data_IF_214884921817
#
_entry.id   IF_214884921817
#
_cell.length_a   1.000
_cell.length_b   1.000
_cell.length_c   1.000
_cell.angle_alpha   90.00
_cell.angle_beta   90.00
_cell.angle_gamma   90.00
#
_symmetry.space_group_name_H-M   'P 1'
#
loop_
_entity.id
_entity.type
_entity.pdbx_description
1 polymer ?
#
# COMPACT_ATOMS: atom_id res chain seq x y z
N UNK A 1 -45.86 17.92 -33.02
CA UNK A 1 -45.15 17.03 -31.71
C UNK A 1 -43.82 15.68 -32.99
N UNK A 2 -42.48 16.54 -33.10
CA UNK A 2 -42.00 15.86 -34.46
C UNK A 2 -41.41 14.40 -33.91
N UNK A 3 -41.21 13.61 -34.85
CA UNK A 3 -40.95 11.83 -34.88
C UNK A 3 -39.56 12.36 -34.28
N UNK A 4 -38.70 13.48 -34.40
CA UNK A 4 -37.28 13.69 -34.06
C UNK A 4 -37.47 13.69 -32.23
N UNK A 5 -38.03 13.96 -31.54
CA UNK A 5 -38.34 14.15 -30.16
C UNK A 5 -39.04 12.88 -30.03
N UNK A 6 -39.81 12.06 -30.61
CA UNK A 6 -39.80 10.75 -30.42
C UNK A 6 -38.50 9.57 -30.41
N UNK A 7 -37.82 9.93 -31.17
CA UNK A 7 -36.34 9.25 -31.37
C UNK A 7 -35.37 9.71 -30.24
N UNK A 8 -35.33 10.93 -30.51
CA UNK A 8 -34.76 11.08 -28.78
C UNK A 8 -34.90 10.59 -27.62
N UNK A 9 -36.09 10.09 -27.42
CA UNK A 9 -36.24 9.74 -26.39
C UNK A 9 -35.96 8.16 -25.98
N UNK A 10 -36.53 7.49 -27.21
CA UNK A 10 -36.79 6.16 -27.91
C UNK A 10 -34.68 6.12 -27.58
N UNK A 11 -34.16 7.02 -27.86
CA UNK A 11 -32.00 7.28 -27.61
C UNK A 11 -31.75 7.14 -26.15
N UNK A 12 -32.62 7.91 -25.54
CA UNK A 12 -32.21 8.11 -24.23
C UNK A 12 -33.05 7.13 -23.41
N UNK A 13 -34.21 6.25 -23.51
CA UNK A 13 -34.65 5.42 -22.86
C UNK A 13 -34.07 3.86 -23.09
N UNK A 14 -33.30 3.95 -23.94
CA UNK A 14 -32.17 2.34 -24.72
C UNK A 14 -31.27 2.80 -23.62
N UNK A 15 -30.74 4.46 -23.48
CA UNK A 15 -29.40 4.34 -22.87
C UNK A 15 -29.35 4.24 -21.15
N UNK A 16 -30.22 4.35 -20.62
CA UNK A 16 -30.81 4.19 -19.49
C UNK A 16 -31.50 2.59 -18.98
N UNK A 17 -31.34 1.86 -20.18
CA UNK A 17 -31.40 0.46 -19.59
C UNK A 17 -30.77 -0.71 -19.59
N UNK A 18 -29.36 -0.59 -19.88
CA UNK A 18 -28.35 -1.43 -19.91
C UNK A 18 -28.04 -1.42 -18.55
N UNK A 19 -28.18 -2.45 -17.19
CA UNK A 19 -27.64 -2.82 -16.21
C UNK A 19 -26.19 -3.17 -16.57
N UNK A 20 -25.30 -2.41 -15.47
CA UNK A 20 -23.97 -2.88 -15.61
C UNK A 20 -23.71 -4.66 -15.96
N UNK A 21 -22.78 -4.45 -16.83
CA UNK A 21 -22.47 -5.81 -17.98
C UNK A 21 -22.33 -6.58 -16.36
N UNK A 22 -23.20 -7.69 -16.25
CA UNK A 22 -23.13 -9.39 -15.09
C UNK A 22 -22.51 -9.95 -15.65
N UNK A 23 -21.17 -10.39 -16.07
CA UNK A 23 -20.36 -11.63 -16.55
C UNK A 23 -20.32 -12.51 -15.49
N UNK A 24 -21.41 -13.67 -15.56
CA UNK A 24 -21.48 -14.98 -14.94
C UNK A 24 -21.77 -14.18 -13.44
N UNK A 25 -22.36 -13.44 -13.00
CA UNK A 25 -22.92 -12.49 -12.04
C UNK A 25 -22.12 -12.36 -11.01
N UNK A 26 -20.94 -11.78 -11.89
CA UNK A 26 -20.13 -10.20 -11.37
C UNK A 26 -20.79 -9.11 -11.99
N UNK A 27 -20.50 -7.92 -10.75
CA UNK A 27 -20.62 -6.68 -11.55
C UNK A 27 -19.51 -6.14 -11.87
N UNK A 28 -19.39 -6.13 -12.72
CA UNK A 28 -18.00 -5.24 -13.32
C UNK A 28 -17.50 -4.45 -12.96
N UNK A 29 -18.63 -3.49 -12.93
CA UNK A 29 -18.12 -2.02 -12.45
C UNK A 29 -17.56 -1.93 -10.99
N UNK A 30 -18.07 -2.68 -10.22
CA UNK A 30 -17.49 -3.43 -8.83
C UNK A 30 -16.57 -3.53 -9.01
N UNK A 31 -16.08 -4.46 -9.62
CA UNK A 31 -14.51 -5.20 -10.37
C UNK A 31 -13.67 -4.29 -10.35
N UNK A 32 -13.78 -3.29 -11.86
CA UNK A 32 -13.10 -2.02 -12.63
C UNK A 32 -12.66 -1.04 -11.60
N UNK A 33 -13.61 -0.76 -10.28
CA UNK A 33 -13.11 0.00 -9.09
C UNK A 33 -12.33 -0.57 -8.48
N UNK A 34 -12.43 -1.51 -8.00
CA UNK A 34 -11.53 -2.28 -6.79
C UNK A 34 -9.75 -2.22 -7.58
N UNK A 35 -9.65 -3.10 -8.47
CA UNK A 35 -8.77 -2.53 -9.65
C UNK A 35 -7.90 -1.44 -9.42
N UNK A 36 -8.93 -0.50 -10.08
CA UNK A 36 -8.18 0.73 -10.10
C UNK A 36 -7.60 1.74 -8.79
N UNK A 37 -8.32 1.32 -7.72
CA UNK A 37 -7.73 1.73 -6.24
C UNK A 37 -6.61 0.98 -5.72
N UNK A 38 -6.48 -0.34 -6.38
CA UNK A 38 -4.93 -1.38 -5.26
C UNK A 38 -4.20 -0.65 -6.79
N UNK A 39 -4.19 -0.33 -7.99
CA UNK A 39 -3.15 0.09 -8.83
C UNK A 39 -2.74 1.33 -8.49
N UNK A 40 -3.57 2.22 -8.05
CA UNK A 40 -2.78 3.15 -7.89
C UNK A 40 -2.46 3.40 -6.21
N UNK A 41 -2.63 2.39 -5.16
CA UNK A 41 -1.94 2.16 -4.34
C UNK A 41 -0.90 1.32 -4.36
N UNK A 42 -0.75 1.11 -5.07
CA UNK A 42 0.99 0.06 -5.93
C UNK A 42 1.65 1.14 -6.51
N UNK A 43 0.97 2.07 -7.41
CA UNK A 43 1.92 3.33 -7.85
C UNK A 43 2.98 4.19 -6.08
N UNK A 44 1.50 4.83 -5.80
CA UNK A 44 1.80 5.11 -4.50
C UNK A 44 3.04 4.43 -3.51
N UNK A 45 2.68 3.12 -2.92
CA UNK A 45 3.46 2.21 -2.55
C UNK A 45 5.05 2.49 -3.34
N UNK A 46 5.19 2.29 -4.61
CA UNK A 46 6.39 2.29 -5.55
C UNK A 46 6.84 3.63 -5.36
N UNK A 47 6.29 4.89 -5.38
CA UNK A 47 6.85 5.46 -5.48
C UNK A 47 7.42 5.70 -3.91
N UNK A 48 7.15 5.69 -2.17
CA UNK A 48 7.41 5.74 -1.37
C UNK A 48 8.50 4.98 -0.94
N UNK A 49 8.43 3.63 -1.83
CA UNK A 49 9.54 2.82 -1.62
C UNK A 49 10.65 3.52 -2.17
N UNK A 50 10.71 3.67 -3.21
CA UNK A 50 11.86 4.82 -3.98
C UNK A 50 12.16 5.86 -3.08
N UNK A 51 11.62 6.73 -2.06
CA UNK A 51 11.74 7.92 -1.80
C UNK A 51 12.72 6.97 -0.48
N UNK A 52 12.64 6.12 0.27
CA UNK A 52 12.70 5.75 1.45
C UNK A 52 14.33 4.99 1.07
N UNK A 53 14.20 4.42 -0.60
CA UNK A 53 15.97 3.96 -0.71
C UNK A 53 16.63 5.13 -0.96
N UNK A 54 16.22 6.21 -1.56
CA UNK A 54 16.76 7.62 -1.35
C UNK A 54 17.94 7.98 -0.38
N UNK A 55 16.58 8.03 0.91
CA UNK A 55 17.06 8.43 1.89
C UNK A 55 18.53 6.95 2.88
N UNK A 56 18.10 5.89 2.41
CA UNK A 56 18.83 5.00 2.99
C UNK A 56 20.27 5.16 2.40
N UNK A 57 20.59 5.83 1.01
CA UNK A 57 21.42 6.23 -0.12
C UNK A 57 22.29 7.05 0.77
N UNK A 58 21.53 8.45 1.13
CA UNK A 58 21.80 9.48 1.76
C UNK A 58 22.56 8.94 2.93
N UNK A 59 22.21 8.39 3.96
CA UNK A 59 22.39 7.35 5.06
C UNK A 59 23.79 7.29 4.79
N UNK A 60 23.77 6.09 3.98
CA UNK A 60 25.20 5.25 3.45
C UNK A 60 26.42 6.82 3.13
N UNK A 61 25.71 7.49 2.24
CA UNK A 61 26.81 8.71 1.74
C UNK A 61 27.17 9.72 2.96
N UNK A 62 26.36 9.96 4.00
CA UNK A 62 27.08 10.29 5.47
C UNK A 62 27.53 9.48 6.15
N UNK A 63 27.78 8.18 5.54
CA UNK A 63 28.84 7.71 6.78
C UNK A 63 27.99 6.33 7.73
N UNK A 64 26.91 6.55 7.57
CA UNK A 64 25.96 5.69 8.61
C UNK A 64 26.29 4.05 8.03
N UNK A 65 26.24 3.12 9.17
CA UNK A 65 25.61 1.30 8.61
C UNK A 65 24.03 1.52 8.37
N UNK A 66 23.95 1.28 7.18
CA UNK A 66 22.34 1.27 6.97
C UNK A 66 21.76 -0.15 7.51
N UNK A 67 22.30 -0.87 7.95
CA UNK A 67 21.73 -2.58 8.42
C UNK A 67 21.37 -1.84 9.96
N UNK A 68 22.34 -1.38 10.41
CA UNK A 68 22.05 -0.82 12.21
C UNK A 68 21.16 0.45 12.15
N UNK A 69 20.90 1.02 11.05
CA UNK A 69 19.85 2.04 10.66
C UNK A 69 18.60 1.35 10.54
N UNK A 70 18.40 0.52 10.25
CA UNK A 70 17.09 -0.31 9.64
C UNK A 70 17.03 -1.16 11.46
N UNK A 71 17.98 -1.89 11.93
CA UNK A 71 17.57 -2.47 12.87
C UNK A 71 17.08 -1.64 14.21
N UNK A 72 17.62 -0.15 14.07
CA UNK A 72 16.77 1.28 15.17
C UNK A 72 15.57 1.61 14.45
N UNK A 73 15.09 1.51 13.52
CA UNK A 73 13.93 1.78 12.70
C UNK A 73 13.12 0.37 13.24
N UNK A 74 13.52 -0.70 13.43
CA UNK A 74 13.03 -1.75 13.83
C UNK A 74 12.40 -1.88 15.37
N UNK A 75 13.19 -1.54 16.32
CA UNK A 75 13.59 -1.07 17.64
C UNK A 75 12.23 -0.26 18.34
N UNK A 76 12.45 0.95 17.33
CA UNK A 76 11.47 1.81 17.22
C UNK A 76 9.88 1.62 17.39
N UNK A 77 9.82 0.17 16.73
CA UNK A 77 8.59 0.46 16.85
C UNK A 77 7.89 -0.84 17.77
N UNK A 78 8.54 -1.15 18.88
CA UNK A 78 8.11 -1.90 19.80
C UNK A 78 8.22 -1.46 20.98
N UNK A 79 7.35 -1.83 21.99
CA UNK A 79 7.35 -1.35 22.99
C UNK A 79 8.72 -0.93 23.57
N UNK A 80 9.00 0.49 24.60
CA UNK A 80 10.16 0.32 25.45
C UNK A 80 10.50 -0.56 26.57
N UNK A 81 9.57 -1.30 27.01
CA UNK A 81 9.73 -2.24 28.44
C UNK A 81 10.08 -3.53 27.46
N UNK A 82 9.62 -3.96 26.16
CA UNK A 82 9.58 -5.51 25.28
C UNK A 82 11.74 -5.34 25.16
N UNK A 83 11.56 -3.89 24.75
CA UNK A 83 12.70 -3.80 23.94
C UNK A 83 14.10 -3.71 25.07
N UNK A 84 14.01 -3.40 26.61
CA UNK A 84 14.68 -3.38 27.65
C UNK A 84 14.97 -4.86 28.10
N UNK A 85 13.72 -5.00 28.19
CA UNK A 85 13.86 -6.66 28.60
C UNK A 85 14.12 -8.05 27.79
N UNK A 86 14.55 -7.26 26.54
CA UNK A 86 14.82 -7.98 25.24
C UNK A 86 16.46 -8.11 25.28
N UNK A 87 16.88 -6.69 25.78
CA UNK A 87 18.26 -6.22 25.71
C UNK A 87 18.70 -6.64 27.09
N UNK A 88 18.43 -6.99 27.94
CA UNK A 88 18.65 -7.44 29.34
C UNK A 88 19.14 -8.77 29.55
N UNK A 89 17.94 -9.98 28.32
CA UNK A 89 18.02 -11.26 28.55
C UNK A 89 19.46 -11.39 27.71
N UNK A 90 19.37 -10.26 26.20
CA UNK A 90 20.60 -10.69 25.47
C UNK A 90 21.55 -10.79 26.15
N UNK A 91 22.19 -9.04 27.26
CA UNK A 91 23.25 -9.39 27.81
C UNK A 91 23.88 -10.24 28.61
N UNK A 92 22.64 -10.73 29.41
CA UNK A 92 22.89 -12.06 30.20
C UNK A 92 23.42 -13.65 29.41
N UNK A 93 22.78 -13.33 28.15
CA UNK A 93 23.20 -14.62 27.63
C UNK A 93 24.75 -14.52 26.93
N UNK A 94 24.74 -13.27 26.43
CA UNK A 94 26.42 -12.54 26.07
C UNK A 94 27.38 -13.07 27.20
N UNK A 95 27.13 -12.74 28.21
CA UNK A 95 28.19 -12.95 29.41
C UNK A 95 28.21 -14.39 29.78
N UNK A 96 27.11 -15.12 29.68
CA UNK A 96 27.10 -16.46 29.69
C UNK A 96 27.96 -17.38 28.99
N UNK A 97 28.04 -17.02 27.36
CA UNK A 97 28.72 -17.49 26.62
C UNK A 97 30.22 -16.69 26.29
N UNK A 98 31.09 -15.49 27.27
CA UNK A 98 31.72 -14.96 27.33
C UNK A 98 32.04 -13.82 25.69
N UNK A 99 30.67 -13.74 25.62
CA UNK A 99 31.04 -12.71 24.42
C UNK A 99 30.92 -11.60 24.96
#
# INVERSE_FOLDING_TARGET
MSDVEEEARASRARQEADPDPEVGGIAVDRLRSIIERVERLEEERKALASDIKDIFAEAKSAGFDVKVVRQLISLRKKEPAEVEEQETLLELYRRALGM
#
